data_IF_090579504562
#
_entry.id   IF_090579504562
#
_cell.length_a   1.000
_cell.length_b   1.000
_cell.length_c   1.000
_cell.angle_alpha   90.00
_cell.angle_beta   90.00
_cell.angle_gamma   90.00
#
_symmetry.space_group_name_H-M   'P 1'
#
loop_
_entity.id
_entity.type
_entity.pdbx_description
1 polymer ?
#
# COMPACT_ATOMS: atom_id res chain seq x y z
N UNK A 1 23.98 3.48 13.82
CA UNK A 1 24.73 3.78 15.00
C UNK A 1 24.54 2.49 16.80
N UNK A 2 23.57 2.22 16.69
CA UNK A 2 22.47 1.47 17.71
C UNK A 2 23.06 -0.24 17.60
N UNK A 3 23.78 -0.72 16.45
CA UNK A 3 24.38 -1.63 16.51
C UNK A 3 25.73 -2.08 16.91
N UNK A 4 26.65 -0.83 16.78
CA UNK A 4 27.99 -0.37 17.27
C UNK A 4 27.82 -0.31 18.64
N UNK A 5 26.63 -0.28 19.60
CA UNK A 5 26.89 -0.34 21.48
C UNK A 5 27.39 -1.67 21.85
N UNK A 6 26.29 -2.73 21.26
CA UNK A 6 26.48 -3.84 21.87
C UNK A 6 28.04 -4.25 21.34
N UNK A 7 28.39 -4.14 20.50
CA UNK A 7 29.94 -4.36 19.99
C UNK A 7 30.90 -4.27 21.09
N UNK A 8 30.52 -2.65 21.26
CA UNK A 8 31.89 -1.92 22.09
C UNK A 8 31.62 -2.34 23.56
N UNK A 9 30.57 -2.16 24.12
CA UNK A 9 30.11 -2.84 25.61
C UNK A 9 30.65 -4.10 25.66
N UNK A 10 30.57 -5.32 24.59
CA UNK A 10 31.34 -7.17 24.02
C UNK A 10 32.87 -6.88 24.34
N UNK A 11 33.51 -5.79 23.73
CA UNK A 11 34.93 -5.44 23.80
C UNK A 11 35.59 -5.55 25.18
N UNK A 12 34.77 -3.77 25.70
CA UNK A 12 35.20 -3.52 26.52
C UNK A 12 34.78 -5.02 28.00
N UNK A 13 33.87 -5.38 28.14
CA UNK A 13 33.58 -6.50 28.74
C UNK A 13 34.90 -7.46 28.80
N UNK A 14 35.09 -8.21 27.53
CA UNK A 14 36.29 -9.17 27.45
C UNK A 14 37.68 -7.96 27.93
N UNK A 15 37.80 -7.19 27.52
CA UNK A 15 39.07 -6.52 28.54
C UNK A 15 39.03 -6.00 30.00
N UNK A 16 37.94 -5.86 30.62
CA UNK A 16 38.15 -5.70 32.05
C UNK A 16 37.47 -7.17 32.75
N UNK A 17 36.98 -8.18 32.32
CA UNK A 17 36.67 -9.32 32.69
C UNK A 17 37.49 -10.17 32.42
N UNK A 18 36.81 -11.43 31.64
CA UNK A 18 37.54 -12.41 30.77
C UNK A 18 36.42 -12.63 29.65
N UNK A 19 37.15 -13.47 28.65
CA UNK A 19 36.30 -13.61 27.26
C UNK A 19 35.15 -14.29 27.52
N UNK A 20 34.57 -14.85 28.30
CA UNK A 20 33.42 -15.91 28.52
C UNK A 20 32.47 -14.90 28.81
N UNK A 21 32.60 -14.30 30.38
CA UNK A 21 31.72 -12.83 30.62
C UNK A 21 31.45 -11.95 29.97
N UNK A 22 32.56 -11.68 29.32
CA UNK A 22 32.33 -10.46 28.21
C UNK A 22 31.61 -10.99 27.20
N UNK A 23 31.53 -11.83 26.30
CA UNK A 23 30.77 -12.41 25.58
C UNK A 23 29.05 -12.26 25.76
N UNK A 24 29.33 -13.25 26.83
CA UNK A 24 27.85 -12.73 27.94
C UNK A 24 26.68 -11.20 28.11
N UNK A 25 27.67 -10.63 28.98
CA UNK A 25 27.21 -9.33 28.96
C UNK A 25 27.01 -8.78 27.57
N UNK A 26 27.93 -8.95 26.22
CA UNK A 26 27.62 -8.80 25.01
C UNK A 26 26.45 -8.87 24.50
N UNK A 27 25.98 -10.44 24.49
CA UNK A 27 25.22 -11.16 24.34
C UNK A 27 23.40 -10.63 25.05
N UNK A 28 23.33 -9.97 26.11
CA UNK A 28 22.64 -9.58 26.55
C UNK A 28 22.03 -8.50 26.20
N UNK A 29 23.24 -7.58 26.08
CA UNK A 29 23.27 -6.30 25.87
C UNK A 29 22.19 -6.09 24.14
N UNK A 30 22.88 -6.87 23.01
CA UNK A 30 22.60 -7.12 22.05
C UNK A 30 20.97 -7.95 21.72
N UNK A 31 20.52 -8.89 22.49
CA UNK A 31 19.10 -9.11 23.30
C UNK A 31 18.67 -7.75 23.21
N UNK A 32 18.60 -7.27 24.41
CA UNK A 32 18.01 -6.26 25.02
C UNK A 32 18.12 -5.28 23.67
N UNK A 33 19.18 -4.83 23.01
CA UNK A 33 19.28 -3.48 22.07
C UNK A 33 18.22 -4.28 21.09
N UNK A 34 18.14 -5.35 20.44
CA UNK A 34 17.31 -5.57 19.35
C UNK A 34 15.67 -5.38 20.05
N UNK A 35 15.25 -6.16 21.27
CA UNK A 35 13.91 -5.72 21.80
C UNK A 35 13.40 -4.59 21.82
N UNK A 36 14.56 -3.27 22.54
CA UNK A 36 14.10 -2.30 22.31
C UNK A 36 13.93 -1.80 21.10
N UNK A 37 14.49 -1.85 19.76
CA UNK A 37 14.63 -0.96 18.35
C UNK A 37 13.13 -2.10 18.14
N UNK A 38 12.56 -3.35 18.48
CA UNK A 38 11.20 -4.28 18.27
C UNK A 38 10.24 -2.81 19.03
N UNK A 39 10.52 -2.67 20.06
CA UNK A 39 9.39 -1.98 20.74
C UNK A 39 9.23 -0.62 20.17
N UNK A 40 10.01 -0.15 20.04
CA UNK A 40 10.14 1.69 19.61
C UNK A 40 9.95 1.54 18.06
N UNK A 41 9.49 0.23 17.46
CA UNK A 41 9.79 0.00 15.94
C UNK A 41 7.90 0.48 15.88
N UNK A 42 7.67 1.94 15.55
CA UNK A 42 6.07 2.79 15.65
C UNK A 42 5.54 2.13 14.30
N UNK A 43 6.76 1.45 13.37
CA UNK A 43 6.43 0.82 11.84
C UNK A 43 5.08 -0.18 11.29
N UNK A 44 4.27 -0.46 12.72
CA UNK A 44 3.52 -1.69 12.53
C UNK A 44 1.76 -1.04 12.39
N UNK A 45 1.88 -0.05 12.34
CA UNK A 45 0.15 0.96 11.92
C UNK A 45 0.98 2.48 11.54
N UNK A 46 0.78 2.44 10.34
CA UNK A 46 0.65 4.05 9.53
C UNK A 46 -0.46 4.43 9.55
N UNK A 47 -1.19 5.23 10.43
CA UNK A 47 -2.42 5.75 10.55
C UNK A 47 -1.96 7.18 9.99
N UNK A 48 -2.87 7.46 9.31
CA UNK A 48 -3.47 8.71 8.25
C UNK A 48 -4.91 8.88 8.09
N UNK A 49 -5.12 9.80 8.80
CA UNK A 49 -6.46 10.29 8.97
C UNK A 49 -6.76 11.63 7.33
N UNK A 50 -7.38 11.42 6.80
CA UNK A 50 -7.90 11.87 5.14
C UNK A 50 -9.49 11.87 5.37
N UNK A 51 -9.88 12.95 5.52
CA UNK A 51 -11.50 13.00 5.69
C UNK A 51 -12.02 12.81 6.82
N UNK A 52 -11.93 12.73 7.78
CA UNK A 52 -12.87 11.75 8.88
C UNK A 52 -12.19 10.39 9.09
N UNK A 53 -11.50 9.65 7.72
CA UNK A 53 -10.90 8.37 7.66
C UNK A 53 -9.85 8.21 8.17
N UNK A 54 -9.88 7.03 9.45
CA UNK A 54 -8.65 6.74 10.16
C UNK A 54 -8.41 5.40 9.19
N UNK A 55 -7.10 5.23 8.54
CA UNK A 55 -6.63 4.53 8.14
C UNK A 55 -5.55 3.62 8.84
N UNK A 56 -5.29 2.54 9.32
CA UNK A 56 -4.40 1.84 10.10
C UNK A 56 -4.04 0.86 8.61
N UNK A 57 -2.52 1.19 8.51
CA UNK A 57 -1.82 0.32 7.49
C UNK A 57 -0.95 -0.93 8.95
N UNK A 58 -1.01 -2.56 8.26
CA UNK A 58 0.01 -3.03 9.17
C UNK A 58 0.99 -3.63 8.31
N UNK A 59 1.57 -3.56 9.06
CA UNK A 59 3.62 -4.22 8.62
C UNK A 59 3.11 -5.19 8.21
N UNK A 60 4.68 -5.66 7.66
CA UNK A 60 5.03 -6.70 6.83
C UNK A 60 4.90 -7.71 8.01
N UNK A 61 5.33 -7.61 8.78
CA UNK A 61 5.00 -8.95 10.27
C UNK A 61 5.05 -7.90 11.84
N UNK A 62 3.70 -8.26 12.31
CA UNK A 62 3.14 -7.88 13.28
C UNK A 62 3.24 -8.66 14.38
N UNK A 63 4.13 -8.93 15.20
CA UNK A 63 3.72 -9.91 16.31
C UNK A 63 3.08 -9.33 17.70
N UNK A 64 3.11 -10.00 18.74
CA UNK A 64 2.66 -10.51 20.31
C UNK A 64 3.38 -9.19 20.42
N UNK A 65 4.21 -8.56 21.20
CA UNK A 65 5.12 -7.42 20.99
C UNK A 65 4.71 -6.23 20.97
N UNK A 66 3.71 -6.34 19.70
CA UNK A 66 2.93 -4.87 19.12
C UNK A 66 1.28 -4.88 19.96
N UNK A 67 0.90 -5.78 20.48
CA UNK A 67 -0.55 -6.16 20.89
C UNK A 67 -0.99 -4.70 21.72
N UNK A 68 -0.01 -4.77 22.77
CA UNK A 68 -0.50 -3.68 23.85
C UNK A 68 -0.72 -1.86 23.00
N UNK A 69 -0.01 -1.70 22.29
CA UNK A 69 0.14 -0.50 20.98
C UNK A 69 -0.70 -0.24 20.32
N UNK A 70 -1.29 -1.49 19.56
CA UNK A 70 -2.32 -1.93 18.08
C UNK A 70 -3.75 -1.91 19.30
N UNK A 71 -3.80 -2.22 20.54
CA UNK A 71 -5.16 -2.30 21.10
C UNK A 71 -5.02 -1.03 21.76
N UNK A 72 -4.31 0.03 22.33
CA UNK A 72 -4.00 1.18 22.62
C UNK A 72 -4.29 2.20 21.63
N UNK A 73 -4.22 2.03 20.40
CA UNK A 73 -4.62 2.67 18.94
C UNK A 73 -5.54 2.23 18.38
N UNK A 74 -6.20 1.34 18.69
CA UNK A 74 -7.87 0.94 18.38
C UNK A 74 -8.72 1.23 19.64
N UNK A 75 -8.66 1.80 20.84
CA UNK A 75 -9.07 1.92 21.87
C UNK A 75 -9.30 3.42 21.84
N UNK A 76 -8.38 4.57 21.36
CA UNK A 76 -8.14 5.51 21.35
C UNK A 76 -8.91 6.20 19.67
N UNK A 77 -9.48 5.26 18.79
CA UNK A 77 -10.30 5.72 17.87
C UNK A 77 -11.76 6.46 18.17
N UNK A 78 -12.01 7.37 17.95
CA UNK A 78 -13.38 8.45 17.81
C UNK A 78 -14.65 7.62 17.77
N UNK A 79 -15.45 7.36 18.21
CA UNK A 79 -17.01 6.90 18.02
C UNK A 79 -17.27 7.85 16.98
N UNK A 80 -17.65 6.95 16.04
CA UNK A 80 -18.38 7.38 14.73
C UNK A 80 -17.47 7.66 13.58
N UNK A 81 -16.34 7.15 13.78
CA UNK A 81 -15.36 7.59 13.24
C UNK A 81 -15.48 6.51 11.44
N UNK A 82 -15.25 6.52 10.43
CA UNK A 82 -14.45 5.44 9.26
C UNK A 82 -13.59 5.06 9.41
N UNK A 83 -13.20 3.72 10.07
CA UNK A 83 -12.06 2.98 10.18
C UNK A 83 -11.33 2.10 9.04
N UNK A 84 -10.40 2.07 8.50
CA UNK A 84 -9.79 1.27 7.82
C UNK A 84 -8.14 0.70 8.01
N UNK A 85 -8.67 -1.00 8.25
CA UNK A 85 -7.71 -1.47 8.18
C UNK A 85 -6.90 -2.58 7.53
N UNK A 86 -6.16 -2.07 6.65
CA UNK A 86 -5.22 -2.42 5.73
C UNK A 86 -4.19 -3.61 6.21
N UNK A 87 -4.29 -4.51 5.57
CA UNK A 87 -3.01 -5.77 5.80
C UNK A 87 -2.45 -6.24 4.57
N UNK A 88 -2.45 -5.62 3.33
CA UNK A 88 -2.00 -6.11 2.02
C UNK A 88 -0.84 -6.41 1.95
N UNK A 89 0.03 -5.24 2.64
CA UNK A 89 1.51 -5.85 2.67
C UNK A 89 1.71 -6.41 4.02
N UNK A 90 1.29 -7.15 4.97
CA UNK A 90 1.20 -7.92 5.94
C UNK A 90 1.47 -9.90 5.58
N UNK A 91 2.59 -10.16 6.07
CA UNK A 91 3.25 -11.17 5.77
C UNK A 91 2.69 -12.39 6.77
N UNK A 92 2.74 -11.68 8.55
CA UNK A 92 2.42 -12.79 9.05
C UNK A 92 1.84 -11.67 10.39
N UNK A 93 0.79 -12.58 10.60
CA UNK A 93 -0.05 -11.67 12.02
C UNK A 93 -0.41 -12.84 13.18
N UNK A 94 0.35 -12.04 14.13
CA UNK A 94 0.65 -12.99 15.62
C UNK A 94 -1.16 -13.55 15.52
N UNK A 95 -1.48 -14.75 16.34
CA UNK A 95 -2.89 -14.55 16.99
C UNK A 95 -3.38 -13.60 17.99
N UNK A 96 -2.57 -13.54 18.61
CA UNK A 96 -2.87 -12.48 19.62
C UNK A 96 -3.33 -10.56 19.30
N UNK A 97 -2.60 -10.97 18.31
CA UNK A 97 -2.89 -9.09 17.41
C UNK A 97 -4.12 -9.31 16.54
N UNK A 98 -3.97 -10.59 15.94
CA UNK A 98 -5.74 -11.14 15.13
C UNK A 98 -6.86 -10.67 16.02
N UNK A 99 -6.84 -11.16 17.19
CA UNK A 99 -8.04 -11.34 18.40
C UNK A 99 -8.39 -10.27 18.81
N UNK A 100 -7.16 -9.41 18.80
CA UNK A 100 -7.25 -7.32 18.97
C UNK A 100 -8.39 -7.09 17.70
N UNK A 101 -7.94 -7.32 17.21
CA UNK A 101 -8.52 -6.90 15.51
C UNK A 101 -9.92 -7.34 15.58
N UNK A 102 -10.90 -8.54 15.44
CA UNK A 102 -11.55 -9.13 16.02
C UNK A 102 -12.14 -8.83 17.46
N UNK A 103 -11.63 -8.40 18.10
CA UNK A 103 -12.29 -8.06 19.22
C UNK A 103 -12.86 -6.39 19.20
N UNK A 104 -12.26 -5.85 18.40
CA UNK A 104 -12.57 -4.56 18.08
C UNK A 104 -13.54 -4.25 17.18
N UNK A 105 -13.43 -5.46 16.14
CA UNK A 105 -14.39 -5.60 14.98
C UNK A 105 -16.20 -5.63 15.73
N UNK A 106 -16.03 -6.62 17.01
CA UNK A 106 -17.59 -6.11 17.79
C UNK A 106 -17.69 -5.37 18.33
N UNK A 107 -16.53 -4.64 19.20
CA UNK A 107 -16.75 -3.00 19.47
C UNK A 107 -17.46 -2.00 18.85
N UNK A 108 -17.04 -2.06 17.59
CA UNK A 108 -17.17 -0.85 16.54
C UNK A 108 -18.45 -0.94 15.64
N UNK A 109 -18.95 -2.03 16.35
CA UNK A 109 -20.78 -2.22 15.84
C UNK A 109 -21.40 -1.32 17.13
N UNK A 110 -21.39 -1.18 18.61
CA UNK A 110 -21.60 -0.50 19.43
C UNK A 110 -21.05 0.74 19.68
N UNK A 111 -19.92 1.41 18.92
CA UNK A 111 -19.42 2.58 18.97
C UNK A 111 -19.95 3.16 17.72
N UNK A 112 -20.82 2.85 17.30
CA UNK A 112 -20.99 3.71 15.55
C UNK A 112 -19.63 3.47 15.05
N UNK A 113 -18.77 2.71 14.65
CA UNK A 113 -17.89 2.83 13.92
C UNK A 113 -17.95 2.10 12.59
N UNK A 114 -17.68 2.66 11.04
CA UNK A 114 -18.19 1.95 10.09
C UNK A 114 -16.21 1.81 10.05
N UNK A 115 -16.28 0.24 10.06
CA UNK A 115 -15.15 -0.68 10.13
C UNK A 115 -14.65 -1.83 8.84
N UNK A 116 -13.80 -1.29 7.85
CA UNK A 116 -13.58 -1.87 6.90
C UNK A 116 -12.17 -2.59 7.19
N UNK A 117 -12.01 -3.93 6.80
CA UNK A 117 -11.20 -4.99 6.94
C UNK A 117 -10.52 -5.15 5.58
N UNK A 118 -9.20 -4.82 4.58
CA UNK A 118 -8.75 -4.98 3.41
C UNK A 118 -7.73 -6.21 3.72
N UNK A 119 -8.08 -6.68 2.86
CA UNK A 119 -6.92 -7.85 2.99
C UNK A 119 -6.58 -8.85 4.24
N UNK A 120 -7.30 -8.47 4.79
CA UNK A 120 -7.26 -9.45 6.28
C UNK A 120 -7.38 -10.85 6.08
N UNK A 121 -6.39 -11.74 5.95
CA UNK A 121 -6.46 -13.08 5.76
C UNK A 121 -6.59 -14.18 6.91
N UNK A 122 -6.55 -13.64 8.15
CA UNK A 122 -6.50 -14.50 9.55
C UNK A 122 -4.93 -14.12 10.03
N UNK A 123 -4.75 -15.56 10.47
CA UNK A 123 -3.56 -15.13 11.46
C UNK A 123 -2.12 -16.36 11.06
N UNK A 124 -0.78 -15.84 11.79
CA UNK A 124 0.18 -16.82 11.00
C UNK A 124 0.78 -16.30 9.81
N UNK A 125 1.48 -17.17 9.34
CA UNK A 125 2.15 -16.66 7.86
C UNK A 125 1.08 -16.52 6.61
N UNK A 126 0.48 -15.39 6.27
CA UNK A 126 -0.13 -15.10 5.55
C UNK A 126 0.20 -15.44 4.02
N UNK A 127 -0.63 -15.83 3.64
CA UNK A 127 -0.62 -15.76 1.90
C UNK A 127 -0.57 -14.81 1.00
N UNK A 128 0.60 -14.85 0.18
CA UNK A 128 0.59 -13.18 -0.07
C UNK A 128 -0.67 -12.82 -0.95
N UNK A 129 -0.62 -11.80 -0.88
CA UNK A 129 -2.34 -11.15 -1.92
C UNK A 129 -1.80 -11.22 -3.21
N UNK A 130 -2.66 -12.00 -4.03
CA UNK A 130 -2.68 -11.70 -5.55
C UNK A 130 -2.16 -10.42 -6.06
N UNK A 131 -1.16 -10.64 -6.86
CA UNK A 131 -0.48 -9.47 -7.28
C UNK A 131 -1.40 -9.20 -8.63
N UNK A 132 -1.51 -8.15 -8.47
CA UNK A 132 -2.35 -7.18 -10.01
C UNK A 132 -1.12 -7.42 -11.42
N UNK A 133 -1.90 -8.02 -11.97
CA UNK A 133 -0.95 -8.56 -13.39
C UNK A 133 -1.51 -7.18 -14.34
N UNK A 134 -0.70 -6.81 -15.49
CA UNK A 134 -0.85 -6.51 -16.30
C UNK A 134 -1.91 -6.92 -17.34
N UNK A 135 -2.68 -5.76 -18.12
CA UNK A 135 -3.69 -6.69 -18.79
C UNK A 135 -2.92 -7.40 -20.05
N UNK A 136 -3.69 -8.68 -20.89
CA UNK A 136 -3.22 -8.99 -21.78
C UNK A 136 -4.17 -9.31 -23.16
N UNK A 137 -4.07 -9.36 -24.19
CA UNK A 137 -4.77 -9.48 -25.33
C UNK A 137 -6.10 -9.52 -25.19
N UNK A 138 -6.36 -10.84 -24.41
CA UNK A 138 -7.70 -11.79 -24.53
C UNK A 138 -8.60 -10.31 -23.08
N UNK A 139 -7.70 -10.55 -22.11
CA UNK A 139 -8.23 -9.99 -20.94
C UNK A 139 -9.40 -8.41 -21.09
N UNK A 140 -8.22 -7.24 -21.80
CA UNK A 140 -8.72 -6.10 -22.88
C UNK A 140 -9.75 -6.40 -23.72
N UNK A 141 -9.94 -7.15 -24.42
CA UNK A 141 -11.12 -7.73 -25.60
C UNK A 141 -12.27 -8.04 -25.22
N UNK A 142 -12.28 -8.89 -23.68
CA UNK A 142 -13.36 -8.98 -23.03
C UNK A 142 -14.11 -7.81 -22.34
N UNK A 143 -13.26 -6.49 -22.20
CA UNK A 143 -13.73 -5.64 -21.19
C UNK A 143 -14.82 -4.43 -22.69
N UNK A 144 -15.47 -3.97 -21.76
CA UNK A 144 -16.77 -3.01 -21.93
C UNK A 144 -16.58 -1.84 -21.62
N UNK A 145 -16.42 -0.86 -22.38
CA UNK A 145 -16.28 1.08 -21.87
C UNK A 145 -16.58 0.57 -20.37
N UNK A 146 -17.94 0.54 -19.74
CA UNK A 146 -18.54 0.46 -18.34
C UNK A 146 -17.76 -0.02 -17.23
N UNK A 147 -17.29 -1.42 -17.73
CA UNK A 147 -16.83 -1.80 -16.96
C UNK A 147 -15.05 -1.51 -16.79
N UNK A 148 -14.59 -0.81 -17.78
CA UNK A 148 -12.94 0.05 -17.60
C UNK A 148 -13.27 1.36 -16.81
N UNK A 149 -14.92 1.79 -16.89
CA UNK A 149 -14.79 2.90 -16.26
C UNK A 149 -15.09 1.95 -14.63
N UNK A 150 -15.89 1.45 -14.26
CA UNK A 150 -15.74 0.65 -12.94
C UNK A 150 -13.90 0.67 -12.10
N UNK A 151 -13.59 -0.41 -12.92
CA UNK A 151 -11.74 -0.51 -12.85
C UNK A 151 -11.35 1.12 -12.39
N UNK A 152 -11.74 2.22 -13.19
CA UNK A 152 -10.96 3.72 -12.68
C UNK A 152 -11.70 4.15 -11.69
N UNK A 153 -12.95 3.71 -11.29
CA UNK A 153 -13.56 4.55 -10.02
C UNK A 153 -12.77 4.06 -8.56
N UNK A 154 -12.75 2.27 -8.99
CA UNK A 154 -12.43 1.44 -7.87
C UNK A 154 -10.68 1.46 -7.47
N UNK A 155 -10.25 2.36 -8.57
CA UNK A 155 -8.83 2.43 -8.00
C UNK A 155 -8.51 3.50 -7.62
N UNK A 156 -9.05 4.57 -8.08
CA UNK A 156 -9.78 6.06 -7.81
C UNK A 156 -10.09 6.02 -6.22
N UNK A 157 -10.86 5.29 -5.99
CA UNK A 157 -11.31 4.69 -4.17
C UNK A 157 -9.93 4.32 -3.19
N UNK A 158 -9.28 3.85 -3.76
CA UNK A 158 -7.84 3.34 -3.47
C UNK A 158 -6.91 4.72 -3.28
N UNK A 159 -6.57 5.22 -4.26
CA UNK A 159 -6.16 6.59 -4.17
C UNK A 159 -6.73 7.48 -2.90
N UNK A 160 -8.12 8.02 -3.00
CA UNK A 160 -8.32 8.67 -2.31
C UNK A 160 -8.06 8.28 -0.68
N UNK A 161 -8.34 6.79 -0.41
CA UNK A 161 -8.06 6.11 0.95
C UNK A 161 -6.62 5.33 1.12
N UNK A 162 -6.18 6.25 0.14
CA UNK A 162 -4.69 5.91 0.59
C UNK A 162 -4.07 4.43 0.77
N UNK A 163 -4.79 3.45 -0.25
CA UNK A 163 -4.90 2.56 -0.37
C UNK A 163 -3.98 1.69 -1.67
N UNK A 164 -2.82 0.90 -1.85
CA UNK A 164 -2.28 0.49 -2.74
C UNK A 164 -2.49 -0.70 -3.30
N UNK A 165 -2.66 -0.90 -4.76
CA UNK A 165 -2.76 -2.79 -4.69
C UNK A 165 -1.38 -3.91 -5.17
N UNK A 166 -1.27 -4.75 -4.40
CA UNK A 166 0.07 -5.39 -4.79
C UNK A 166 0.41 -5.55 -6.27
N UNK A 167 1.09 -4.78 -6.60
CA UNK A 167 1.59 -4.42 -7.69
C UNK A 167 3.62 -4.81 -7.52
N UNK A 168 4.01 -5.81 -8.25
CA UNK A 168 5.50 -5.96 -8.85
C UNK A 168 5.70 -5.37 -10.25
N UNK A 169 6.08 -3.74 -9.96
CA UNK A 169 6.37 -3.13 -11.57
C UNK A 169 7.37 -3.95 -12.25
N UNK A 170 8.66 -4.04 -11.85
CA UNK A 170 9.44 -4.72 -12.35
C UNK A 170 8.97 -6.17 -13.00
N UNK A 171 8.34 -6.67 -12.38
CA UNK A 171 7.48 -8.01 -13.26
C UNK A 171 6.57 -7.05 -14.20
N UNK A 172 5.49 -6.48 -13.90
CA UNK A 172 4.74 -5.48 -15.39
C UNK A 172 6.10 -5.10 -16.10
N UNK A 173 6.89 -4.92 -16.26
CA UNK A 173 7.54 -4.48 -17.11
C UNK A 173 7.92 -5.97 -18.22
N UNK A 174 8.23 -6.94 -17.60
CA UNK A 174 8.69 -8.14 -18.47
C UNK A 174 7.22 -8.51 -18.67
N UNK A 175 6.25 -8.71 -18.11
CA UNK A 175 5.45 -9.05 -19.24
C UNK A 175 4.44 -7.97 -20.04
N UNK A 176 4.65 -6.91 -20.05
CA UNK A 176 4.27 -6.04 -21.33
C UNK A 176 5.75 -5.96 -22.84
N UNK A 177 6.69 -6.32 -21.89
CA UNK A 177 7.89 -6.52 -23.07
C UNK A 177 7.23 -7.34 -24.90
N UNK A 178 6.33 -8.01 -24.40
CA UNK A 178 6.39 -8.23 -25.78
C UNK A 178 4.75 -7.64 -26.29
N UNK A 179 4.59 -6.66 -26.07
CA UNK A 179 3.20 -6.11 -26.19
C UNK A 179 2.32 -5.40 -25.22
N UNK A 180 1.89 -4.36 -25.27
CA UNK A 180 1.18 -3.85 -24.44
C UNK A 180 -0.71 -3.91 -24.93
N UNK A 181 -1.22 -4.09 -23.95
CA UNK A 181 -3.17 -4.04 -23.85
C UNK A 181 -3.82 -3.00 -22.84
N UNK A 182 -3.45 -1.70 -23.27
CA UNK A 182 -4.17 -0.40 -22.34
C UNK A 182 -5.43 -0.58 -22.60
N UNK A 183 -6.51 -0.64 -21.00
CA UNK A 183 -7.53 -0.69 -21.17
C UNK A 183 -8.34 0.57 -21.71
N UNK A 184 -7.51 1.57 -21.61
CA UNK A 184 -7.82 3.13 -21.77
C UNK A 184 -7.02 3.94 -22.20
N UNK A 185 -7.46 4.87 -22.70
CA UNK A 185 -6.29 6.61 -23.09
C UNK A 185 -7.02 7.74 -22.03
N UNK A 186 -5.57 8.62 -20.97
CA UNK A 186 -6.86 9.61 -20.26
C UNK A 186 -5.68 10.50 -21.19
N UNK A 187 -6.13 11.81 -21.19
CA UNK A 187 -5.76 13.09 -21.50
C UNK A 187 -6.12 13.64 -19.44
N UNK A 188 -4.63 13.98 -19.15
CA UNK A 188 -4.62 14.86 -18.09
C UNK A 188 -4.03 15.97 -18.34
N UNK A 189 -3.52 16.90 -17.50
CA UNK A 189 -2.67 17.77 -17.03
C UNK A 189 -1.36 17.50 -16.89
N UNK A 190 -0.46 18.13 -17.57
CA UNK A 190 1.46 17.90 -16.92
C UNK A 190 1.56 18.43 -15.63
N UNK A 191 0.96 18.50 -14.67
CA UNK A 191 0.60 18.89 -13.58
C UNK A 191 1.14 17.77 -13.18
N UNK A 192 2.54 17.66 -12.27
CA UNK A 192 3.44 16.62 -11.38
C UNK A 192 2.66 16.57 -10.72
N UNK A 193 1.18 16.53 -10.00
CA UNK A 193 0.45 16.06 -8.95
C UNK A 193 -0.59 15.42 -9.46
N UNK A 194 -0.43 15.13 -10.83
CA UNK A 194 -1.94 14.09 -11.62
C UNK A 194 -1.42 13.07 -12.34
N UNK A 195 -0.58 12.20 -11.49
CA UNK A 195 -0.23 10.98 -12.56
C UNK A 195 -1.37 10.20 -12.18
N UNK A 196 -1.92 9.60 -13.77
CA UNK A 196 -3.46 8.78 -14.02
C UNK A 196 -3.23 7.72 -13.56
N UNK A 197 -1.98 7.42 -13.56
CA UNK A 197 -1.55 5.82 -12.64
C UNK A 197 -1.43 5.22 -11.37
N UNK A 198 -1.12 6.74 -10.58
CA UNK A 198 -1.33 6.84 -8.81
C UNK A 198 -2.83 6.73 -8.50
N UNK A 199 -3.43 7.88 -9.35
CA UNK A 199 -4.67 8.42 -9.36
C UNK A 199 -5.97 7.63 -9.61
N UNK A 200 -5.61 6.58 -10.39
CA UNK A 200 -6.57 5.10 -10.14
C UNK A 200 -6.14 3.86 -9.53
N UNK A 201 -4.99 3.75 -9.32
CA UNK A 201 -4.10 3.02 -8.54
C UNK A 201 -4.14 1.60 -9.61
N UNK A 202 -3.44 2.09 -11.01
CA UNK A 202 -2.97 1.38 -12.46
C UNK A 202 -1.34 0.58 -12.13
N UNK A 203 -1.15 0.22 -12.95
CA UNK A 203 0.14 -0.94 -13.38
C UNK A 203 0.75 0.18 -14.75
N UNK A 204 1.92 -0.53 -14.74
CA UNK A 204 2.99 0.07 -16.27
C UNK A 204 2.17 -0.66 -17.12
N UNK A 205 2.11 -0.33 -18.40
CA UNK A 205 0.94 -0.73 -19.56
C UNK A 205 -0.45 -0.94 -19.22
N UNK A 206 -0.93 -0.37 -18.26
CA UNK A 206 -2.58 -0.79 -17.92
C UNK A 206 -3.14 0.41 -18.71
N UNK A 207 -2.44 1.54 -19.13
CA UNK A 207 -3.50 2.86 -19.97
C UNK A 207 -2.26 3.39 -20.36
N UNK A 208 -2.86 4.06 -21.40
CA UNK A 208 -2.06 5.33 -22.73
C UNK A 208 -2.48 6.62 -21.46
N UNK A 209 -1.49 7.25 -21.01
CA UNK A 209 -1.27 8.61 -20.36
C UNK A 209 -0.86 9.56 -21.31
N UNK A 210 -2.18 10.20 -21.58
CA UNK A 210 -2.02 11.61 -22.57
C UNK A 210 -1.80 12.89 -21.94
N UNK A 211 -0.45 13.84 -21.76
CA UNK A 211 -0.13 14.68 -20.50
C UNK A 211 0.02 15.97 -21.65
N UNK A 212 -0.74 17.00 -21.00
CA UNK A 212 -0.20 18.70 -21.26
C UNK A 212 -1.01 19.43 -20.86
N UNK A 213 -0.19 20.90 -20.93
CA UNK A 213 -0.67 21.60 -20.44
C UNK A 213 -2.20 21.67 -19.89
N UNK A 214 -3.18 22.31 -19.26
CA UNK A 214 -4.18 22.59 -19.08
C UNK A 214 -5.37 21.80 -19.97
N UNK A 215 -4.77 20.45 -20.42
CA UNK A 215 -5.29 19.02 -20.92
C UNK A 215 -5.94 19.68 -22.60
N UNK A 216 -5.29 20.48 -23.33
CA UNK A 216 -5.03 20.89 -24.51
C UNK A 216 -5.62 20.53 -25.79
N UNK A 217 -6.64 19.81 -26.40
CA UNK A 217 -6.75 18.96 -27.54
C UNK A 217 -5.89 19.61 -28.80
N UNK A 218 -5.06 19.13 -29.42
CA UNK A 218 -4.51 19.43 -30.86
C UNK A 218 -4.40 18.52 -31.64
N UNK A 219 -3.85 17.99 -32.87
CA UNK A 219 -4.25 17.32 -33.58
C UNK A 219 -3.08 16.44 -33.26
N UNK A 220 -2.43 16.02 -32.51
CA UNK A 220 -1.74 14.92 -32.22
C UNK A 220 -2.27 14.38 -30.88
N UNK A 221 -2.67 14.98 -30.16
CA UNK A 221 -3.62 14.14 -28.95
C UNK A 221 -4.67 13.75 -29.82
N UNK A 222 -5.51 14.15 -30.40
CA UNK A 222 -6.34 13.39 -31.15
C UNK A 222 -6.22 12.08 -31.98
N UNK A 223 -4.84 12.30 -33.02
CA UNK A 223 -4.28 11.28 -33.42
C UNK A 223 -4.00 9.83 -32.08
N UNK A 224 -3.35 10.61 -30.94
CA UNK A 224 -2.95 9.37 -30.39
C UNK A 224 -4.03 8.46 -29.54
N UNK A 225 -5.45 9.42 -29.69
CA UNK A 225 -6.48 8.88 -28.72
C UNK A 225 -7.28 8.17 -30.26
N UNK A 226 -7.03 8.32 -31.31
CA UNK A 226 -7.74 7.47 -32.49
C UNK A 226 -6.41 6.43 -32.28
N UNK A 227 -5.42 6.57 -32.21
CA UNK A 227 -4.38 5.08 -32.30
C UNK A 227 -4.97 4.22 -31.30
N UNK A 228 -4.68 4.66 -29.89
CA UNK A 228 -5.43 3.98 -29.01
C UNK A 228 -6.50 3.35 -29.10
N UNK A 229 -7.59 3.89 -29.34
CA UNK A 229 -8.76 3.34 -30.04
C UNK A 229 -8.79 2.18 -30.47
N UNK A 230 -8.51 2.81 -32.04
CA UNK A 230 -8.64 1.71 -33.26
C UNK A 230 -7.77 0.86 -33.27
N UNK A 231 -6.60 0.92 -32.73
CA UNK A 231 -5.10 0.58 -33.16
C UNK A 231 -4.90 -0.80 -31.63
N UNK A 232 -5.04 0.06 -30.86
CA UNK A 232 -4.46 -0.43 -29.47
C UNK A 232 -5.52 -1.27 -28.79
N UNK A 233 -6.40 -1.18 -29.31
CA UNK A 233 -7.68 -1.53 -28.64
C UNK A 233 -8.47 -1.11 -27.04
N UNK A 234 -8.13 0.29 -26.74
CA UNK A 234 -8.40 0.82 -25.72
C UNK A 234 -10.06 1.11 -25.68
N UNK A 235 -10.60 0.72 -24.39
CA UNK A 235 -11.97 1.01 -24.69
C UNK A 235 -13.13 1.92 -23.92
N UNK A 236 -12.01 2.91 -23.73
CA UNK A 236 -12.50 4.51 -23.19
C UNK A 236 -11.61 5.39 -23.00
N UNK A 237 -11.64 6.75 -23.92
CA UNK A 237 -11.06 7.79 -23.27
C UNK A 237 -12.00 8.73 -22.02
N UNK A 238 -10.78 9.16 -21.56
CA UNK A 238 -11.06 9.95 -19.99
C UNK A 238 -10.76 11.16 -20.28
N UNK A 239 -11.18 12.19 -19.41
CA UNK A 239 -10.45 13.66 -19.69
C UNK A 239 -10.09 14.20 -18.73
N UNK A 240 -9.56 14.19 -17.76
CA UNK A 240 -9.07 14.28 -16.34
C UNK A 240 -8.55 16.38 -15.72
N UNK A 241 -9.46 16.74 -15.07
CA UNK A 241 -9.06 17.85 -14.72
C UNK A 241 -8.46 17.86 -13.38
N UNK A 242 -7.80 19.18 -13.01
CA UNK A 242 -8.01 19.17 -11.51
C UNK A 242 -7.51 20.20 -11.17
N UNK A 243 -8.36 20.85 -9.62
CA UNK A 243 -8.13 22.02 -9.01
C UNK A 243 -6.90 22.33 -8.81
N UNK A 244 -6.56 23.95 -9.00
CA UNK A 244 -5.34 24.81 -8.68
C UNK A 244 -4.51 24.28 -10.16
N UNK A 245 -5.04 24.45 -11.13
CA UNK A 245 -4.31 24.11 -12.54
C UNK A 245 -3.68 25.64 -12.68
N UNK A 246 -2.32 26.00 -12.92
CA UNK A 246 -1.37 26.80 -13.35
C UNK A 246 -2.14 27.44 -14.50
#
# INVERSE_FOLDING_TARGET
>A
YYHFIPFVITVLGMVFTDLLTGMCIGLVVALFAILLENYKSVSYFREAVINNKVILRLSEHVSFLNKANIKKTLDNITIGSDVVIDATRCKYIDYDVYEVIEDFKNEAVHKNISLTLENMRGFGVLKPVEKVRSYTYHSQQGLKPQAVLEILKHGNEHFVNNLESNRNLLEQVNDTSDGQFPIAIILSCMDSRTSVELIFDLGLGDVFSARVAGNIINDDMLGSMEYACKVAGSKLIVVLGHTHCG
#
